data_IF_686118190420
#
_entry.id   IF_686118190420
#
_cell.length_a   1.000
_cell.length_b   1.000
_cell.length_c   1.000
_cell.angle_alpha   90.00
_cell.angle_beta   90.00
_cell.angle_gamma   90.00
#
_symmetry.space_group_name_H-M   'P 1'
#
loop_
_entity.id
_entity.type
_entity.pdbx_description
1 polymer ?
#
# COMPACT_ATOMS: atom_id res chain seq x y z
N UNK A 1 2.35 1.88 -0.01
CA UNK A 1 2.63 1.16 1.07
C UNK A 1 4.16 1.06 1.48
N UNK A 2 4.58 1.96 2.16
CA UNK A 2 6.01 2.43 2.61
C UNK A 2 5.82 2.52 3.89
N UNK A 3 6.97 2.65 4.92
CA UNK A 3 7.55 3.47 6.22
C UNK A 3 6.93 4.57 6.10
N UNK A 4 7.51 5.70 5.40
CA UNK A 4 7.16 7.20 4.85
C UNK A 4 7.37 7.51 4.09
N UNK A 5 5.40 7.75 3.93
CA UNK A 5 5.24 8.25 2.31
C UNK A 5 5.53 9.77 2.13
N UNK A 6 6.10 10.30 1.36
CA UNK A 6 6.59 11.26 1.02
C UNK A 6 6.86 12.15 -0.40
N UNK A 7 6.24 13.19 -0.92
CA UNK A 7 6.88 13.83 -2.44
C UNK A 7 7.58 14.75 -2.05
N UNK A 8 7.97 14.69 -3.29
CA UNK A 8 8.93 16.51 -3.16
C UNK A 8 9.73 16.66 -4.85
N UNK A 9 10.25 17.85 -5.07
CA UNK A 9 10.53 18.06 -5.64
C UNK A 9 11.62 18.96 -6.13
N UNK A 10 12.55 18.49 -7.03
CA UNK A 10 14.00 19.51 -7.05
C UNK A 10 14.08 20.54 -7.40
N UNK A 11 14.70 21.54 -7.45
CA UNK A 11 15.01 22.96 -7.49
C UNK A 11 15.09 23.22 -8.58
N UNK A 12 14.29 24.05 -9.29
CA UNK A 12 13.79 24.24 -10.64
C UNK A 12 14.60 25.79 -11.12
N UNK A 13 14.88 26.54 -10.20
CA UNK A 13 15.38 28.21 -10.31
C UNK A 13 14.13 28.83 -10.98
N UNK A 14 13.02 28.25 -10.28
CA UNK A 14 11.69 29.08 -10.50
C UNK A 14 11.54 29.21 -11.89
N UNK A 15 11.78 28.27 -12.62
CA UNK A 15 11.32 27.88 -14.29
C UNK A 15 9.70 27.43 -14.06
N UNK A 16 9.42 28.47 -15.27
CA UNK A 16 8.02 27.39 -15.96
C UNK A 16 8.47 26.33 -16.89
N UNK A 17 7.84 25.39 -16.93
CA UNK A 17 6.30 24.98 -15.91
C UNK A 17 6.90 24.67 -14.37
N UNK A 18 6.33 24.41 -13.58
CA UNK A 18 6.79 23.71 -11.94
C UNK A 18 7.02 22.82 -11.92
N UNK A 19 7.77 22.44 -11.43
CA UNK A 19 8.57 21.01 -11.21
C UNK A 19 7.41 20.34 -9.98
N UNK A 20 6.79 21.01 -8.76
CA UNK A 20 6.17 20.34 -8.51
C UNK A 20 5.58 18.84 -8.33
N UNK A 21 5.62 18.15 -7.44
CA UNK A 21 5.32 16.34 -7.46
C UNK A 21 4.04 16.49 -6.51
N UNK A 22 3.57 17.77 -6.20
CA UNK A 22 2.11 17.74 -6.06
C UNK A 22 0.83 17.13 -6.72
N UNK A 23 -0.19 16.54 -6.37
CA UNK A 23 -1.08 15.92 -7.14
C UNK A 23 -1.71 16.99 -8.20
N UNK A 24 -2.33 17.87 -7.27
CA UNK A 24 -2.57 19.22 -8.75
C UNK A 24 -1.85 19.58 -9.46
N UNK A 25 -0.45 19.90 -9.60
CA UNK A 25 0.59 20.22 -10.22
C UNK A 25 0.72 19.18 -11.34
N UNK A 26 0.92 18.01 -11.00
CA UNK A 26 0.85 16.68 -11.59
C UNK A 26 -0.42 16.87 -12.82
N UNK A 27 -1.88 16.86 -12.10
CA UNK A 27 -2.91 16.34 -12.85
C UNK A 27 -3.33 17.67 -13.66
N UNK A 28 -2.30 18.95 -13.95
CA UNK A 28 -2.29 20.20 -14.51
C UNK A 28 -1.53 19.83 -15.83
N UNK A 29 -0.32 19.11 -15.58
CA UNK A 29 0.89 18.74 -16.16
C UNK A 29 0.54 17.81 -17.46
N UNK A 30 -0.21 16.22 -16.86
CA UNK A 30 -0.37 15.16 -17.52
C UNK A 30 -1.89 15.68 -18.51
N UNK A 31 -2.55 16.51 -17.69
CA UNK A 31 -3.65 16.77 -18.05
C UNK A 31 -5.15 15.45 -17.47
N UNK A 32 -4.38 14.65 -17.01
CA UNK A 32 -5.16 13.23 -16.42
C UNK A 32 -5.86 13.61 -15.15
N UNK A 33 -7.01 13.64 -15.26
CA UNK A 33 -8.01 13.85 -14.63
C UNK A 33 -8.24 12.72 -13.02
N UNK A 34 -7.29 11.60 -13.71
CA UNK A 34 -6.90 10.18 -12.05
C UNK A 34 -6.45 10.65 -11.19
N UNK A 35 -5.52 11.63 -11.43
CA UNK A 35 -4.25 11.54 -10.53
C UNK A 35 -4.88 12.13 -9.09
N UNK A 36 -5.35 13.41 -9.22
CA UNK A 36 -5.81 13.83 -7.64
C UNK A 36 -6.84 12.66 -6.98
N UNK A 37 -7.98 12.38 -8.00
CA UNK A 37 -8.67 10.95 -7.18
C UNK A 37 -7.85 9.77 -7.04
N UNK A 38 -7.12 9.34 -7.57
CA UNK A 38 -6.15 8.36 -7.29
C UNK A 38 -5.30 7.94 -5.89
N UNK A 39 -4.55 9.87 -6.40
CA UNK A 39 -3.98 10.18 -4.95
C UNK A 39 -4.48 10.50 -3.71
N UNK A 40 -5.96 10.86 -3.61
CA UNK A 40 -6.57 10.93 -2.70
C UNK A 40 -7.41 9.63 -2.05
N UNK A 41 -7.14 8.93 -2.87
CA UNK A 41 -7.48 7.45 -2.48
C UNK A 41 -6.54 6.96 -1.55
N UNK A 42 -5.55 6.61 -2.22
CA UNK A 42 -4.46 5.67 -1.45
C UNK A 42 -3.83 6.83 -0.28
N UNK A 43 -3.59 8.04 -0.44
CA UNK A 43 -3.60 8.86 0.80
C UNK A 43 -4.77 8.88 2.19
N UNK A 44 -6.00 8.44 1.44
CA UNK A 44 -6.89 7.98 3.10
C UNK A 44 -6.76 6.34 3.10
N UNK A 45 -6.31 4.75 2.26
CA UNK A 45 -6.29 4.53 2.68
C UNK A 45 -4.73 4.05 3.72
N UNK A 46 -4.16 5.19 3.31
CA UNK A 46 -3.00 5.29 4.65
C UNK A 46 -3.54 5.04 6.14
N UNK A 47 -4.02 6.50 5.50
CA UNK A 47 -5.14 7.15 6.86
C UNK A 47 -5.68 5.87 7.94
N UNK A 48 -6.37 4.61 7.44
CA UNK A 48 -7.31 3.84 7.35
C UNK A 48 -6.30 2.64 7.86
N UNK A 49 -5.31 2.28 7.28
CA UNK A 49 -4.06 1.51 8.02
C UNK A 49 -3.36 2.55 9.20
N UNK A 50 -3.42 3.67 9.58
CA UNK A 50 -2.24 4.15 10.42
C UNK A 50 -2.32 3.74 11.66
N UNK A 51 -3.03 3.14 12.38
CA UNK A 51 -3.64 2.40 13.84
C UNK A 51 -2.39 0.98 13.18
N UNK A 52 -2.39 0.03 12.25
CA UNK A 52 -1.72 -0.82 11.70
C UNK A 52 0.02 -0.30 11.66
N UNK A 53 -0.03 0.84 10.79
CA UNK A 53 1.57 1.41 10.52
C UNK A 53 2.36 2.02 11.82
N UNK A 54 1.19 2.48 13.30
CA UNK A 54 1.85 3.00 14.12
C UNK A 54 1.90 1.43 15.16
N UNK A 55 1.16 0.86 14.65
CA UNK A 55 1.71 -0.84 15.60
C UNK A 55 2.92 -1.42 15.42
N UNK A 56 3.47 -1.20 13.81
CA UNK A 56 4.46 -2.05 13.26
C UNK A 56 6.02 -0.48 13.48
N UNK A 57 5.46 0.54 13.49
CA UNK A 57 6.55 1.31 13.96
C UNK A 57 7.00 0.91 15.49
N UNK A 58 6.32 0.82 16.26
CA UNK A 58 6.27 0.51 17.73
C UNK A 58 7.12 -0.75 17.75
N UNK A 59 6.68 -1.71 17.11
CA UNK A 59 7.45 -3.48 16.94
C UNK A 59 8.99 -3.07 16.69
N UNK A 60 8.80 -2.00 15.81
CA UNK A 60 10.43 -1.88 14.69
C UNK A 60 11.49 -1.66 16.08
N UNK A 61 10.92 -0.21 16.64
CA UNK A 61 11.72 0.54 17.66
C UNK A 61 11.91 -0.86 18.54
N UNK A 62 10.91 -1.91 19.42
CA UNK A 62 11.40 -2.22 20.49
C UNK A 62 12.53 -3.56 19.84
N UNK A 63 12.02 -4.34 18.51
CA UNK A 63 13.04 -5.43 17.96
C UNK A 63 13.85 -5.19 17.45
N UNK A 64 14.34 -4.28 16.72
CA UNK A 64 15.07 -4.01 15.87
C UNK A 64 14.46 -4.30 14.39
N UNK A 65 13.37 -5.04 14.43
CA UNK A 65 12.68 -5.75 12.79
C UNK A 65 12.16 -4.47 11.82
N UNK A 66 12.86 -4.66 11.10
CA UNK A 66 12.31 -3.62 9.68
C UNK A 66 10.95 -3.81 9.85
N UNK A 67 10.55 -2.05 9.24
CA UNK A 67 9.06 -1.99 9.04
C UNK A 67 8.64 -2.61 7.34
N UNK A 68 9.57 -2.37 6.53
CA UNK A 68 9.83 -2.99 5.10
C UNK A 68 10.96 -4.01 5.04
N UNK A 69 10.40 -5.10 4.67
CA UNK A 69 11.52 -6.44 4.43
C UNK A 69 11.17 -6.94 3.09
N UNK A 70 12.62 -7.13 2.27
CA UNK A 70 12.94 -7.81 0.61
C UNK A 70 12.07 -9.06 1.11
N UNK A 71 11.07 -9.27 0.05
CA UNK A 71 10.85 -10.87 -0.02
C UNK A 71 11.48 -11.76 0.01
N UNK A 72 12.79 -11.30 -1.13
CA UNK A 72 13.81 -12.12 -1.17
C UNK A 72 14.95 -12.83 -0.27
N UNK A 73 14.72 -12.15 0.68
CA UNK A 73 15.46 -12.07 2.23
C UNK A 73 15.25 -13.73 2.47
N UNK A 74 13.98 -14.26 2.40
CA UNK A 74 13.14 -15.58 2.34
C UNK A 74 13.26 -16.14 1.18
N UNK A 75 13.10 -15.90 0.12
CA UNK A 75 13.35 -16.28 -1.31
C UNK A 75 13.58 -15.85 -2.22
N UNK A 76 14.70 -15.74 -2.74
CA UNK A 76 15.79 -15.51 -3.80
C UNK A 76 15.21 -15.84 -4.65
N UNK A 77 14.09 -16.36 -5.27
CA UNK A 77 13.25 -16.41 -6.72
C UNK A 77 12.66 -15.05 -6.51
N UNK A 78 12.04 -14.34 -5.64
CA UNK A 78 10.94 -13.44 -5.84
C UNK A 78 11.40 -12.33 -6.20
N UNK A 79 10.57 -11.09 -6.83
CA UNK A 79 10.95 -9.90 -7.68
C UNK A 79 11.64 -9.29 -6.84
N UNK A 80 12.56 -8.41 -7.05
CA UNK A 80 13.29 -7.20 -6.04
C UNK A 80 12.62 -6.30 -5.42
N UNK A 81 11.29 -6.22 -6.03
CA UNK A 81 10.29 -5.24 -5.34
C UNK A 81 9.58 -5.41 -4.54
N UNK A 82 9.16 -6.58 -4.50
CA UNK A 82 8.22 -7.13 -3.72
C UNK A 82 8.68 -7.34 -2.07
N UNK A 83 8.09 -7.10 -1.09
CA UNK A 83 8.08 -6.93 -0.12
C UNK A 83 6.91 -6.95 1.41
N UNK A 84 7.51 -7.96 2.61
CA UNK A 84 6.60 -7.65 3.44
C UNK A 84 6.57 -6.12 4.04
N UNK A 85 5.35 -5.68 4.55
CA UNK A 85 4.87 -4.31 5.26
C UNK A 85 4.47 -4.53 6.38
N UNK A 86 4.75 -4.24 7.67
CA UNK A 86 4.45 -4.66 8.82
C UNK A 86 5.26 -6.18 9.08
N UNK A 87 4.53 -6.61 9.84
CA UNK A 87 4.34 -8.54 9.82
C UNK A 87 3.48 -8.92 9.25
N UNK A 88 2.25 -8.85 8.86
CA UNK A 88 1.07 -9.20 8.30
C UNK A 88 0.63 -8.76 6.69
N UNK A 89 1.22 -7.72 5.97
CA UNK A 89 1.04 -7.29 5.19
C UNK A 89 2.46 -7.89 4.17
N UNK A 90 1.46 -8.42 2.81
CA UNK A 90 2.61 -8.84 1.73
C UNK A 90 2.34 -7.73 0.43
N UNK A 91 3.00 -7.14 -0.16
CA UNK A 91 2.89 -6.00 -1.32
C UNK A 91 3.86 -6.15 -2.47
N UNK A 92 2.76 -6.60 -3.74
CA UNK A 92 3.61 -6.26 -4.81
C UNK A 92 3.20 -5.63 -5.69
N UNK A 93 4.11 -4.02 -5.48
CA UNK A 93 4.09 -2.91 -6.37
C UNK A 93 4.34 -3.06 -7.76
N UNK A 94 3.48 -2.19 -8.88
CA UNK A 94 3.61 -2.20 -9.94
C UNK A 94 4.83 -1.41 -10.47
N UNK A 95 5.46 -1.63 -10.95
CA UNK A 95 6.88 -1.36 -11.20
C UNK A 95 7.43 -0.49 -12.19
N UNK A 96 6.94 -1.55 -13.71
CA UNK A 96 6.58 -1.25 -15.06
C UNK A 96 5.36 -0.59 -15.56
N UNK A 97 5.27 0.46 -16.90
CA UNK A 97 4.50 1.34 -17.27
C UNK A 97 3.28 0.34 -17.77
N UNK A 98 2.25 0.44 -17.85
CA UNK A 98 1.25 0.01 -18.41
C UNK A 98 1.52 -1.97 -18.45
N UNK A 99 1.82 -2.10 -17.31
CA UNK A 99 1.14 -3.36 -17.10
C UNK A 99 -0.34 -3.69 -16.18
N UNK A 100 -0.90 -4.53 -17.11
CA UNK A 100 -2.22 -4.81 -16.81
C UNK A 100 -2.64 -5.84 -15.68
N UNK A 101 -1.68 -6.68 -15.72
CA UNK A 101 -1.51 -8.13 -15.34
C UNK A 101 -0.37 -8.47 -14.24
N UNK A 102 0.03 -8.68 -13.00
CA UNK A 102 1.13 -9.29 -12.67
C UNK A 102 0.84 -10.66 -12.21
N UNK A 103 1.85 -11.60 -12.51
CA UNK A 103 2.31 -13.04 -11.98
C UNK A 103 3.11 -12.85 -10.71
N UNK A 104 1.98 -13.35 -9.81
CA UNK A 104 2.99 -13.37 -8.69
C UNK A 104 2.73 -14.90 -7.66
N UNK A 105 3.88 -15.02 -6.60
CA UNK A 105 3.60 -16.48 -6.01
C UNK A 105 4.18 -15.53 -4.79
N UNK A 106 2.88 -16.38 -3.98
CA UNK A 106 3.00 -15.94 -2.89
C UNK A 106 3.33 -16.68 -1.59
N UNK A 107 4.35 -16.72 -0.35
CA UNK A 107 5.00 -17.72 0.55
C UNK A 107 3.94 -18.35 1.15
N UNK A 108 4.97 -19.87 1.37
CA UNK A 108 4.13 -20.88 1.89
C UNK A 108 2.78 -20.46 3.23
N UNK A 109 1.32 -20.74 3.25
CA UNK A 109 0.67 -19.87 3.78
C UNK A 109 -0.83 -19.98 3.55
N UNK A 110 -1.56 -19.55 4.18
CA UNK A 110 -2.81 -18.69 3.45
C UNK A 110 -2.65 -17.39 3.06
N UNK A 111 -3.15 -16.60 2.27
CA UNK A 111 -3.44 -15.57 2.47
C UNK A 111 -5.00 -15.12 1.88
N UNK A 112 -5.04 -13.43 2.13
CA UNK A 112 -6.38 -13.08 1.72
C UNK A 112 -5.90 -11.47 0.78
N UNK A 113 -6.50 -10.88 -0.37
CA UNK A 113 -6.39 -9.80 -1.15
C UNK A 113 -7.07 -9.04 0.18
N UNK A 114 -6.22 -7.94 0.43
CA UNK A 114 -6.76 -7.36 1.30
C UNK A 114 -8.29 -6.24 1.07
N UNK A 115 -8.19 -5.91 -0.22
CA UNK A 115 -9.40 -5.25 -0.61
C UNK A 115 -10.86 -5.83 -0.67
N UNK A 116 -10.40 -7.00 -1.22
CA UNK A 116 -11.66 -7.82 -1.74
C UNK A 116 -11.75 -9.13 -0.49
N UNK A 117 -10.64 -9.25 0.34
CA UNK A 117 -10.87 -10.51 1.43
C UNK A 117 -10.78 -11.99 0.65
N UNK A 118 -10.60 -11.94 -0.90
CA UNK A 118 -10.54 -13.10 -1.50
C UNK A 118 -8.99 -14.07 -1.08
N UNK A 119 -9.71 -14.85 -0.51
CA UNK A 119 -8.62 -16.50 -0.46
C UNK A 119 -7.50 -16.20 -1.72
N UNK A 120 -6.51 -16.51 -0.90
CA UNK A 120 -5.02 -16.99 -1.81
C UNK A 120 -4.05 -18.20 -1.13
N UNK A 121 -3.76 -19.41 -1.93
CA UNK A 121 -3.20 -20.39 -1.05
C UNK A 121 -1.64 -19.87 -2.03
N UNK A 122 -0.56 -20.18 -0.62
CA UNK A 122 1.14 -19.87 -0.79
C UNK A 122 1.26 -20.64 -1.73
N UNK A 123 2.70 -20.83 -1.94
CA UNK A 123 3.37 -21.68 -3.04
C UNK A 123 2.80 -21.90 -3.66
N UNK A 124 1.48 -20.97 -4.72
CA UNK A 124 1.30 -20.94 -6.41
C UNK A 124 1.64 -19.83 -6.49
N UNK A 125 1.07 -19.49 -8.20
CA UNK A 125 1.20 -18.83 -9.21
C UNK A 125 -0.07 -18.06 -9.17
N UNK A 126 -0.23 -16.85 -8.55
CA UNK A 126 -1.51 -16.16 -9.24
C UNK A 126 -1.24 -14.95 -10.40
N UNK A 127 -2.04 -14.92 -11.08
CA UNK A 127 -2.17 -13.74 -11.79
C UNK A 127 -3.24 -12.61 -11.28
N UNK A 128 -3.11 -11.70 -11.43
CA UNK A 128 -3.42 -10.51 -10.39
C UNK A 128 -3.76 -9.19 -11.48
N UNK A 129 -4.88 -8.63 -11.68
CA UNK A 129 -5.00 -7.68 -12.09
C UNK A 129 -4.69 -6.17 -11.65
N UNK A 130 -4.19 -4.87 -12.55
CA UNK A 130 -3.10 -4.29 -11.59
C UNK A 130 -3.68 -2.75 -12.48
N UNK A 131 -5.14 -2.54 -11.95
CA UNK A 131 -4.93 -1.00 -12.44
C UNK A 131 -4.61 -0.05 -12.11
N UNK A 132 -5.10 0.88 -12.18
CA UNK A 132 -4.07 2.04 -11.41
C UNK A 132 -4.46 2.27 -10.14
N UNK A 133 -5.66 2.28 -9.30
CA UNK A 133 -6.23 2.74 -8.49
C UNK A 133 -6.10 1.48 -7.27
N UNK A 134 -5.47 0.58 -7.80
CA UNK A 134 -4.80 -0.58 -7.08
C UNK A 134 -3.58 -1.31 -7.43
N UNK A 135 -2.64 -2.09 -5.87
CA UNK A 135 -1.58 -2.50 -5.90
C UNK A 135 -1.98 -3.47 -4.99
N UNK A 136 -1.37 -4.85 -5.59
CA UNK A 136 -1.75 -6.05 -5.17
C UNK A 136 -1.23 -6.37 -3.42
N UNK A 137 -1.76 -6.28 -2.45
CA UNK A 137 -1.93 -6.37 -1.11
C UNK A 137 -2.15 -7.44 -0.60
N UNK A 138 -1.73 -8.61 -0.03
CA UNK A 138 -1.72 -9.99 0.68
C UNK A 138 -1.74 -9.65 2.35
N UNK A 139 -2.97 -10.45 2.81
CA UNK A 139 -2.80 -10.16 4.09
C UNK A 139 -2.39 -11.87 4.80
N UNK A 140 -1.51 -11.77 5.65
CA UNK A 140 -2.00 -13.18 5.67
C UNK A 140 -3.25 -13.59 6.93
N UNK A 141 -3.56 -14.88 6.26
CA UNK A 141 -4.85 -15.07 7.20
C UNK A 141 -4.52 -15.72 8.69
N UNK A 142 -5.57 -15.03 9.44
CA UNK A 142 -5.93 -15.01 10.56
C UNK A 142 -4.91 -13.83 11.20
N UNK A 143 -4.21 -13.14 10.55
CA UNK A 143 -3.51 -11.47 10.81
C UNK A 143 -5.34 -10.63 11.21
N UNK A 144 -5.31 -9.91 12.24
CA UNK A 144 -5.48 -9.06 13.16
C UNK A 144 -5.01 -7.49 12.34
N UNK A 145 -5.95 -6.42 11.98
CA UNK A 145 -5.11 -5.77 11.05
C UNK A 145 -6.48 -4.42 11.90
N UNK A 146 -5.64 -3.65 12.81
CA UNK A 146 -6.14 -2.64 13.39
C UNK A 146 -6.38 -1.68 11.90
N UNK A 147 -7.49 -0.50 12.10
CA UNK A 147 -7.95 0.46 11.12
C UNK A 147 -8.30 1.15 11.60
N UNK A 148 -8.56 2.04 11.08
CA UNK A 148 -9.36 3.28 11.47
C UNK A 148 -10.43 3.64 10.08
N UNK A 149 -11.87 3.20 10.17
CA UNK A 149 -12.53 3.77 9.18
C UNK A 149 -13.65 5.43 9.37
N UNK A 150 -13.87 5.84 7.75
CA UNK A 150 -14.69 6.83 7.23
C UNK A 150 -16.31 6.39 7.65
N UNK A 151 -17.00 6.99 7.22
CA UNK A 151 -18.47 6.69 7.62
C UNK A 151 -19.16 5.46 6.94
N UNK A 152 -18.11 5.25 5.57
CA UNK A 152 -18.63 4.34 4.88
C UNK A 152 -18.14 3.08 5.13
N UNK A 153 -16.77 2.61 5.90
CA UNK A 153 -16.31 1.74 6.51
C UNK A 153 -16.10 1.06 5.23
N UNK A 154 -15.06 1.84 4.14
CA UNK A 154 -14.48 1.40 2.72
C UNK A 154 -12.94 2.07 2.99
N UNK A 155 -12.13 1.22 2.25
CA UNK A 155 -10.91 1.72 1.82
C UNK A 155 -11.31 3.12 1.14
N UNK A 156 -10.19 3.95 1.52
CA UNK A 156 -10.32 5.45 0.95
C UNK A 156 -11.29 6.33 1.20
N UNK A 157 -11.88 5.23 2.12
CA UNK A 157 -12.45 6.34 3.00
C UNK A 157 -11.60 7.84 3.82
N UNK A 158 -12.42 8.88 3.73
CA UNK A 158 -12.10 10.09 4.50
C UNK A 158 -11.99 9.85 6.39
N UNK A 159 -11.04 9.78 6.65
CA UNK A 159 -11.12 9.48 8.10
C UNK A 159 -11.25 11.01 8.97
N UNK A 160 -12.29 11.16 10.01
CA UNK A 160 -12.07 12.38 10.35
C UNK A 160 -10.69 12.64 11.51
N UNK A 161 -10.42 14.06 11.68
CA UNK A 161 -9.27 14.31 12.58
C UNK A 161 -9.18 14.05 14.39
N UNK A 162 -10.71 13.50 14.73
CA UNK A 162 -11.19 13.65 15.64
C UNK A 162 -11.29 11.76 16.09
N UNK A 163 -11.18 11.50 17.92
CA UNK A 163 -11.76 10.38 18.19
C UNK A 163 -12.06 9.21 17.25
N UNK A 164 -11.63 8.50 16.96
CA UNK A 164 -12.13 7.14 15.85
C UNK A 164 -11.70 5.84 17.37
N UNK A 165 -12.44 4.65 17.14
CA UNK A 165 -12.56 3.32 17.76
C UNK A 165 -11.99 2.73 16.46
N UNK A 166 -10.97 1.81 16.77
CA UNK A 166 -10.12 1.35 15.71
C UNK A 166 -10.85 0.00 15.52
N UNK A 167 -11.52 -0.14 14.48
CA UNK A 167 -12.23 -1.09 13.86
C UNK A 167 -10.72 -2.41 14.06
N UNK A 168 -10.96 -3.95 13.74
CA UNK A 168 -10.47 -5.15 13.82
C UNK A 168 -10.42 -5.76 12.62
N UNK A 169 -9.84 -5.88 11.15
CA UNK A 169 -10.54 -6.57 10.21
C UNK A 169 -9.61 -8.10 10.18
N UNK A 170 -10.26 -9.18 10.61
CA UNK A 170 -9.68 -10.39 10.56
C UNK A 170 -10.12 -10.95 9.03
N UNK A 171 -9.08 -11.52 8.67
CA UNK A 171 -9.19 -11.81 7.38
C UNK A 171 -8.89 -13.82 7.57
#
# INVERSE_FOLDING_TARGET
FCPIMQYHAEYNSHRVPSRDRTPWNMQEQTGDPRVIEIFRYFNNVRRNLMPYIWQEAQWSAQTGQPMMRALRLWDNSQPDYAYYFGRDLLVYPVVQPDMSEMLIILPDGDWADLWTGQAYQGSCSHVVATPLNFIPVFVRKSAKIPVVWGNQHTWGDRVPLTNLPSALLEF
#
